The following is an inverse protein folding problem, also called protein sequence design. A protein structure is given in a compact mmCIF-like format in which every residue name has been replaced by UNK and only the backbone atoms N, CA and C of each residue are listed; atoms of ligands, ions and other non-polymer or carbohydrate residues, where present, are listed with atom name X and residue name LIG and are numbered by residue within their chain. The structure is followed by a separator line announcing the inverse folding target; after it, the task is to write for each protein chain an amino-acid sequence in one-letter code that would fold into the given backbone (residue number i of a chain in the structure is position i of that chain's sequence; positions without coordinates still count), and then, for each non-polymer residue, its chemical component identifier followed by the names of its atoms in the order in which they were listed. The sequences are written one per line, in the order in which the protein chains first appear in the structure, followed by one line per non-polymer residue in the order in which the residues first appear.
data_IF_256623113224
#
_entry.id   IF_256623113224
#
_cell.length_a   1.000
_cell.length_b   1.000
_cell.length_c   1.000
_cell.angle_alpha   90.00
_cell.angle_beta   90.00
_cell.angle_gamma   90.00
#
_symmetry.space_group_name_H-M   'P 1'
#
loop_
_entity.id
_entity.type
_entity.pdbx_description
1 polymer ?
#
# COMPACT_ATOMS: atom_id res chain seq x y z
N UNK A 1 3.72 -34.72 80.56
CA UNK A 1 4.00 -34.85 79.29
C UNK A 1 3.36 -33.31 78.14
N UNK A 2 4.53 -32.41 78.23
CA UNK A 2 4.10 -31.38 77.27
C UNK A 2 4.69 -31.64 75.93
N UNK A 3 3.86 -31.67 75.42
CA UNK A 3 3.63 -31.40 73.60
C UNK A 3 4.42 -30.25 73.10
N UNK A 4 5.42 -29.95 72.08
CA UNK A 4 6.25 -28.40 71.99
C UNK A 4 4.85 -28.43 70.55
N UNK A 5 4.46 -26.81 70.47
CA UNK A 5 3.67 -25.74 69.34
C UNK A 5 5.08 -25.34 68.38
N UNK A 6 4.88 -25.78 67.16
CA UNK A 6 5.47 -25.85 66.22
C UNK A 6 4.65 -24.76 65.12
N UNK A 7 5.42 -23.45 65.12
CA UNK A 7 4.90 -21.93 64.32
C UNK A 7 4.57 -22.38 62.77
N UNK A 8 4.26 -21.28 62.20
CA UNK A 8 4.05 -21.63 61.26
C UNK A 8 5.03 -20.77 60.10
N UNK A 9 5.50 -21.10 59.43
CA UNK A 9 6.54 -20.78 58.41
C UNK A 9 5.70 -19.85 57.19
N UNK A 10 6.34 -18.33 56.99
CA UNK A 10 5.85 -17.37 56.74
C UNK A 10 6.16 -17.79 54.98
N UNK A 11 5.61 -17.47 53.86
CA UNK A 11 5.82 -17.70 52.46
C UNK A 11 6.72 -16.47 51.83
N UNK A 12 7.83 -16.58 51.27
CA UNK A 12 8.74 -16.17 50.36
C UNK A 12 7.77 -15.52 49.67
N UNK A 13 8.29 -13.95 49.62
CA UNK A 13 7.53 -13.05 48.53
C UNK A 13 8.32 -13.54 47.31
N UNK A 14 8.40 -13.95 46.29
CA UNK A 14 8.97 -14.15 45.07
C UNK A 14 8.79 -13.13 43.94
N UNK A 15 9.18 -11.52 44.42
CA UNK A 15 8.83 -10.60 43.13
C UNK A 15 9.66 -10.86 41.95
N UNK A 16 8.28 -11.56 40.76
CA UNK A 16 8.65 -11.38 39.70
C UNK A 16 8.79 -10.04 38.90
N UNK A 17 10.06 -9.88 38.66
CA UNK A 17 10.27 -8.77 37.67
C UNK A 17 9.70 -9.07 35.92
N UNK A 18 8.86 -8.56 36.08
CA UNK A 18 8.24 -8.08 34.56
C UNK A 18 9.79 -7.32 33.73
N UNK A 19 10.34 -8.09 33.37
CA UNK A 19 10.85 -7.87 31.51
C UNK A 19 9.62 -7.50 30.57
N UNK A 20 9.41 -5.91 30.56
CA UNK A 20 8.87 -5.79 29.58
C UNK A 20 9.65 -5.41 28.49
N UNK A 21 10.00 -6.55 27.84
CA UNK A 21 10.96 -7.05 26.36
C UNK A 21 9.86 -6.96 25.03
N UNK A 22 9.30 -5.61 24.94
CA UNK A 22 8.91 -5.55 23.73
C UNK A 22 9.37 -5.84 22.51
N UNK A 23 9.67 -6.64 22.30
CA UNK A 23 10.13 -7.12 21.28
C UNK A 23 8.67 -7.32 20.36
N UNK A 24 8.54 -5.90 19.45
CA UNK A 24 7.57 -5.96 18.26
C UNK A 24 8.39 -7.26 17.40
N UNK A 25 7.72 -8.63 17.58
CA UNK A 25 8.33 -9.56 16.36
C UNK A 25 7.55 -9.06 15.01
N UNK A 26 8.13 -8.50 14.08
CA UNK A 26 7.37 -8.47 12.78
C UNK A 26 6.87 -9.21 12.27
N UNK A 27 5.91 -9.76 13.13
CA UNK A 27 5.00 -10.76 12.13
C UNK A 27 4.72 -10.59 11.07
N UNK A 28 5.13 -10.92 9.57
CA UNK A 28 4.70 -11.22 8.17
C UNK A 28 3.21 -11.94 8.35
N UNK A 29 2.47 -11.11 7.94
CA UNK A 29 1.17 -11.62 7.29
C UNK A 29 1.60 -13.37 6.87
N UNK A 30 1.17 -14.16 7.63
CA UNK A 30 1.42 -15.63 7.35
C UNK A 30 1.71 -16.07 5.56
N UNK A 31 1.10 -15.50 4.86
CA UNK A 31 1.16 -15.68 3.52
C UNK A 31 0.86 -14.24 2.58
N UNK A 32 2.23 -13.79 2.82
CA UNK A 32 2.40 -13.16 1.60
C UNK A 32 2.83 -13.99 -0.02
N UNK A 33 2.54 -14.91 -0.13
CA UNK A 33 2.39 -15.69 -1.17
C UNK A 33 1.26 -15.10 -2.20
N UNK A 34 1.97 -14.39 -3.29
CA UNK A 34 0.90 -14.20 -4.29
C UNK A 34 -0.31 -14.27 -4.58
N UNK A 35 -1.41 -13.90 -3.14
CA UNK A 35 -2.96 -14.53 -4.01
C UNK A 35 -3.63 -13.80 -4.76
N UNK A 36 -2.61 -13.63 -5.80
CA UNK A 36 -2.96 -13.46 -7.65
C UNK A 36 -3.32 -15.05 -7.89
N UNK A 37 -4.28 -14.65 -8.72
CA UNK A 37 -4.64 -16.35 -9.72
C UNK A 37 -3.48 -16.21 -10.89
N UNK A 38 -3.17 -17.36 -11.22
CA UNK A 38 -3.27 -17.44 -13.08
C UNK A 38 -4.13 -16.61 -13.66
N UNK A 39 -3.74 -15.52 -14.61
CA UNK A 39 -4.74 -15.00 -15.30
C UNK A 39 -5.46 -14.00 -14.94
N UNK A 40 -5.11 -13.23 -13.61
CA UNK A 40 -5.40 -12.57 -12.96
C UNK A 40 -4.74 -11.19 -13.87
N UNK A 41 -5.53 -9.76 -13.85
CA UNK A 41 -5.14 -8.80 -14.73
C UNK A 41 -4.46 -7.77 -13.95
N UNK A 42 -3.65 -7.20 -14.57
CA UNK A 42 -2.36 -6.45 -13.54
C UNK A 42 -3.20 -5.65 -12.23
N UNK A 43 -4.38 -4.94 -12.56
CA UNK A 43 -5.62 -4.28 -11.64
C UNK A 43 -6.05 -5.39 -10.56
N UNK A 44 -6.37 -6.60 -10.91
CA UNK A 44 -6.42 -7.46 -10.05
C UNK A 44 -5.66 -8.14 -9.02
N UNK A 45 -4.34 -8.18 -9.50
CA UNK A 45 -3.05 -8.68 -8.57
C UNK A 45 -2.93 -7.54 -8.02
N UNK A 46 -3.15 -6.38 -8.57
CA UNK A 46 -2.73 -5.20 -7.42
C UNK A 46 -3.56 -4.93 -6.39
N UNK A 47 -5.11 -5.08 -6.29
CA UNK A 47 -5.98 -5.06 -5.68
C UNK A 47 -5.98 -6.45 -4.15
N UNK A 48 -5.29 -7.79 -5.24
CA UNK A 48 -4.97 -8.85 -4.36
C UNK A 48 -3.97 -8.76 -2.95
N UNK A 49 -3.08 -8.15 -3.41
CA UNK A 49 -2.03 -7.68 -2.02
C UNK A 49 -2.60 -7.41 -0.82
N UNK A 50 -3.87 -6.54 -1.09
CA UNK A 50 -4.71 -6.50 0.11
C UNK A 50 -5.80 -7.44 0.53
N UNK A 51 -5.94 -8.44 -0.24
CA UNK A 51 -7.05 -9.10 -0.26
C UNK A 51 -6.54 -11.01 1.33
N UNK A 52 -6.60 -10.35 2.33
CA UNK A 52 -5.71 -10.67 3.09
C UNK A 52 -6.17 -12.22 3.84
N UNK A 53 -7.62 -12.52 2.93
CA UNK A 53 -8.33 -14.02 3.56
C UNK A 53 -7.92 -14.91 2.32
N UNK A 54 -7.93 -14.42 0.80
CA UNK A 54 -7.79 -14.96 -0.46
C UNK A 54 -9.73 -15.05 -0.80
N UNK A 55 -10.46 -14.26 -0.47
CA UNK A 55 -11.69 -14.50 -0.23
C UNK A 55 -12.50 -13.84 -2.08
N UNK A 56 -11.45 -12.66 -2.22
CA UNK A 56 -11.66 -11.92 -3.75
C UNK A 56 -12.22 -10.90 -3.24
N UNK A 57 -12.26 -10.25 -2.04
CA UNK A 57 -12.59 -9.04 -1.44
C UNK A 57 -11.89 -8.05 -0.77
N UNK A 58 -12.06 -7.31 -0.90
CA UNK A 58 -10.58 -6.23 0.35
C UNK A 58 -12.24 -5.48 1.06
N UNK A 59 -12.12 -5.66 2.44
CA UNK A 59 -12.61 -4.62 3.28
C UNK A 59 -11.62 -3.91 3.78
N UNK A 60 -12.02 -2.74 5.00
CA UNK A 60 -11.25 -1.94 5.55
C UNK A 60 -10.32 -2.53 6.48
N UNK A 61 -10.37 -3.28 6.88
CA UNK A 61 -9.89 -3.93 8.09
C UNK A 61 -8.48 -4.54 7.23
N UNK A 62 -8.61 -5.49 5.90
CA UNK A 62 -7.56 -5.85 5.40
C UNK A 62 -7.12 -4.51 4.16
N UNK A 63 -7.67 -3.28 4.06
CA UNK A 63 -6.71 -2.73 3.52
C UNK A 63 -5.71 -1.94 4.27
N UNK A 64 -6.21 -1.66 5.68
CA UNK A 64 -5.66 -0.92 6.37
C UNK A 64 -4.46 -1.94 6.76
N UNK A 65 -4.84 -3.53 7.01
CA UNK A 65 -3.37 -4.22 7.42
C UNK A 65 -2.57 -4.38 5.66
N UNK A 66 -2.60 -4.24 4.67
CA UNK A 66 -2.02 -3.50 3.25
C UNK A 66 -0.91 -2.42 3.34
N UNK A 67 -1.97 -1.84 3.95
CA UNK A 67 -1.46 -0.04 4.01
C UNK A 67 -0.16 0.01 5.10
N UNK A 68 -0.40 -0.86 6.49
CA UNK A 68 0.79 -0.88 7.50
C UNK A 68 1.93 -1.99 6.85
N UNK A 69 1.28 -3.01 6.72
CA UNK A 69 2.55 -3.98 5.19
C UNK A 69 3.53 -2.95 4.39
N UNK A 70 2.90 -1.52 3.51
CA UNK A 70 3.53 -0.81 3.08
C UNK A 70 4.32 0.32 3.87
N UNK A 71 4.39 0.16 5.39
CA UNK A 71 4.73 1.24 6.41
C UNK A 71 4.12 2.41 6.33
N UNK A 72 2.99 2.76 6.34
CA UNK A 72 2.08 3.44 6.78
C UNK A 72 1.69 3.92 8.07
N UNK A 73 1.63 4.65 8.72
CA UNK A 73 1.39 4.59 10.52
C UNK A 73 -0.37 4.19 10.51
N UNK A 74 -0.09 3.52 11.60
CA UNK A 74 -1.75 3.11 11.70
C UNK A 74 -2.37 3.72 11.30
N UNK A 75 -2.79 4.96 12.50
CA UNK A 75 -4.06 6.15 11.91
C UNK A 75 -4.11 6.61 10.78
N UNK A 76 -3.18 6.63 10.01
CA UNK A 76 -2.62 7.24 8.74
C UNK A 76 -3.39 6.08 7.99
N UNK A 77 -3.07 4.68 8.05
CA UNK A 77 -3.76 3.65 7.32
C UNK A 77 -5.03 3.02 7.30
N UNK A 78 -5.92 3.35 8.67
CA UNK A 78 -6.87 3.35 8.51
C UNK A 78 -7.91 4.35 7.83
N UNK A 79 -7.69 5.69 8.21
CA UNK A 79 -7.92 6.66 7.18
C UNK A 79 -8.10 6.37 5.83
N UNK A 80 -6.93 6.50 5.32
CA UNK A 80 -6.58 6.26 3.95
C UNK A 80 -7.72 4.70 3.37
N UNK A 81 -7.57 3.57 4.33
CA UNK A 81 -8.25 2.35 4.05
C UNK A 81 -10.06 2.82 3.53
N UNK A 82 -10.05 3.70 5.09
CA UNK A 82 -12.05 3.91 4.40
C UNK A 82 -11.91 4.48 3.11
N UNK A 83 -11.06 5.86 3.13
CA UNK A 83 -11.42 6.69 1.99
C UNK A 83 -10.99 5.83 0.08
N UNK A 84 -10.27 4.70 0.06
CA UNK A 84 -9.88 3.80 -0.62
C UNK A 84 -11.29 2.86 -0.44
N UNK A 85 -11.52 2.03 0.07
CA UNK A 85 -12.31 0.96 0.22
C UNK A 85 -14.09 1.61 -0.02
N UNK A 86 -14.39 2.59 0.28
CA UNK A 86 -15.62 3.35 0.11
C UNK A 86 -15.94 3.40 -1.38
N UNK A 87 -14.74 4.57 -2.17
CA UNK A 87 -15.44 4.84 -2.99
C UNK A 87 -15.25 3.24 -4.27
N UNK A 88 -14.30 2.88 -4.02
CA UNK A 88 -14.07 1.39 -5.09
C UNK A 88 -15.25 0.00 -4.39
N UNK A 89 -15.28 0.38 -3.63
CA UNK A 89 -16.80 -0.54 -2.89
C UNK A 89 -18.17 0.12 -3.91
N UNK A 90 -18.26 0.78 -4.00
CA UNK A 90 -19.60 1.25 -4.49
C UNK A 90 -19.53 0.90 -6.33
N UNK A 91 -18.13 1.60 -6.42
CA UNK A 91 -17.99 1.23 -8.51
C UNK A 91 -17.80 -0.44 -8.38
N UNK A 92 -17.57 -0.93 -7.50
CA UNK A 92 -17.10 -2.85 -7.53
C UNK A 92 -18.87 -3.48 -7.20
N UNK A 93 -19.93 -2.77 -7.23
CA UNK A 93 -21.45 -3.19 -7.20
C UNK A 93 -21.12 -3.70 -5.45
N UNK A 94 -20.76 -2.84 -4.37
CA UNK A 94 -20.66 -3.84 -3.20
C UNK A 94 -21.74 -2.42 -2.30
N UNK A 95 -22.22 -2.39 -1.62
CA UNK A 95 -22.79 -1.30 -0.27
C UNK A 95 -22.30 -0.71 0.76
N UNK A 96 -22.65 0.45 0.81
CA UNK A 96 -21.93 1.15 2.17
C UNK A 96 -21.92 -0.01 3.64
N UNK A 97 -22.69 -0.75 3.39
CA UNK A 97 -23.11 -1.57 4.95
C UNK A 97 -21.89 -2.75 4.70
N UNK A 98 -21.70 -3.34 3.93
CA UNK A 98 -20.44 -4.43 3.41
C UNK A 98 -19.14 -3.74 3.47
N UNK A 99 -18.64 -2.55 2.97
CA UNK A 99 -17.50 -1.82 2.82
C UNK A 99 -16.12 -2.84 2.50
N UNK A 100 -16.83 -3.23 1.49
CA UNK A 100 -16.32 -4.22 0.74
C UNK A 100 -15.97 -4.28 -0.99
N UNK A 101 -14.56 -4.13 -1.34
CA UNK A 101 -14.26 -4.32 -3.11
C UNK A 101 -14.58 -5.33 -3.30
N UNK A 102 -15.05 -5.56 -4.46
CA UNK A 102 -14.75 -6.90 -5.63
C UNK A 102 -13.86 -7.00 -6.24
N UNK A 103 -12.82 -8.02 -5.79
CA UNK A 103 -10.84 -7.72 -6.75
C UNK A 103 -11.58 -8.22 -8.11
N UNK A 104 -12.83 -8.64 -8.27
CA UNK A 104 -12.97 -9.82 -9.58
C UNK A 104 -13.53 -8.60 -10.62
N UNK A 105 -14.07 -7.50 -9.99
CA UNK A 105 -14.80 -6.25 -10.59
C UNK A 105 -13.43 -5.21 -10.71
N UNK A 106 -12.34 -4.79 -10.10
CA UNK A 106 -12.13 -4.12 -9.45
C UNK A 106 -11.54 -2.93 -10.98
N UNK A 107 -11.69 -3.33 -12.02
CA UNK A 107 -11.49 -3.08 -13.13
C UNK A 107 -12.66 -1.89 -13.76
N UNK A 108 -13.73 -1.74 -13.27
CA UNK A 108 -14.76 -0.66 -12.80
C UNK A 108 -14.57 0.74 -11.98
N UNK A 109 -13.59 0.14 -10.81
CA UNK A 109 -12.68 1.20 -9.86
C UNK A 109 -12.07 1.74 -11.10
N UNK A 110 -12.18 2.76 -11.99
CA UNK A 110 -11.74 3.39 -12.25
C UNK A 110 -11.36 4.66 -11.76
N UNK A 111 -10.52 5.63 -12.45
CA UNK A 111 -9.82 6.86 -11.07
C UNK A 111 -10.19 8.27 -12.76
N UNK A 112 -10.27 9.15 -12.10
CA UNK A 112 -10.97 10.28 -13.03
C UNK A 112 -9.69 10.47 -13.91
N UNK A 113 -8.46 10.03 -13.34
CA UNK A 113 -7.31 10.50 -14.15
C UNK A 113 -6.46 8.87 -14.69
N UNK A 114 -7.29 8.42 -15.30
CA UNK A 114 -7.37 7.37 -16.32
C UNK A 114 -5.78 7.38 -17.12
N UNK A 115 -4.56 7.17 -17.10
CA UNK A 115 -3.71 7.64 -18.17
C UNK A 115 -3.46 6.66 -19.27
N UNK A 116 -4.79 5.65 -19.70
CA UNK A 116 -4.74 4.51 -20.21
C UNK A 116 -3.57 3.52 -20.55
N UNK A 117 -3.01 3.25 -19.38
CA UNK A 117 -1.92 2.75 -19.37
C UNK A 117 -2.24 1.23 -19.43
N UNK A 118 -3.17 1.20 -18.06
CA UNK A 118 -4.30 -0.21 -18.12
C UNK A 118 -5.37 0.21 -19.37
N UNK A 119 -5.66 -1.08 -19.76
CA UNK A 119 -6.55 -1.06 -21.12
C UNK A 119 -7.89 -1.26 -19.88
N UNK A 120 -8.95 -1.27 -20.86
CA UNK A 120 -10.73 -1.62 -20.39
C UNK A 120 -10.82 -3.00 -19.76
N UNK A 121 -9.80 -3.88 -19.65
CA UNK A 121 -9.59 -4.93 -19.45
C UNK A 121 -8.45 -4.86 -17.88
N UNK A 122 -8.23 -3.87 -17.71
CA UNK A 122 -7.01 -3.79 -16.17
C UNK A 122 -5.33 -4.46 -16.64
N UNK A 123 -5.50 -4.57 -18.71
CA UNK A 123 -4.01 -5.07 -18.64
C UNK A 123 -2.90 -3.80 -19.21
N UNK A 124 -1.82 -4.44 -18.81
CA UNK A 124 -0.34 -3.24 -19.05
C UNK A 124 -0.16 -2.88 -20.20
N UNK A 125 -0.22 -1.72 -20.90
CA UNK A 125 -0.04 -1.49 -21.87
C UNK A 125 1.53 -0.46 -22.05
N UNK A 126 2.73 -0.97 -22.31
CA UNK A 126 4.06 -0.37 -22.26
C UNK A 126 4.41 0.39 -23.34
N UNK A 127 3.58 0.65 -24.50
CA UNK A 127 3.95 1.69 -25.09
C UNK A 127 3.27 3.32 -24.52
N UNK A 128 1.91 2.97 -24.02
CA UNK A 128 1.20 4.38 -23.35
C UNK A 128 2.08 4.29 -22.30
N UNK A 129 2.79 3.45 -21.04
CA UNK A 129 3.59 3.84 -20.17
C UNK A 129 4.51 4.73 -20.67
N UNK A 130 5.83 4.23 -21.78
CA UNK A 130 6.94 4.98 -22.08
C UNK A 130 6.57 6.48 -22.35
N UNK A 131 5.12 6.73 -23.36
CA UNK A 131 4.72 7.88 -23.89
C UNK A 131 4.78 8.67 -22.58
N UNK A 132 3.51 8.18 -21.53
CA UNK A 132 2.97 8.86 -20.58
C UNK A 132 4.24 9.28 -19.67
N UNK A 133 5.37 8.35 -19.56
CA UNK A 133 6.94 8.42 -18.71
C UNK A 133 7.43 9.33 -19.27
N UNK A 134 8.14 9.20 -20.42
CA UNK A 134 8.78 10.13 -21.42
C UNK A 134 7.94 11.56 -21.47
N UNK A 135 6.94 11.93 -21.46
CA UNK A 135 6.63 13.14 -21.18
C UNK A 135 6.20 13.85 -20.07
N UNK A 136 6.18 13.12 -18.90
CA UNK A 136 6.02 13.36 -17.36
C UNK A 136 6.75 13.58 -17.18
N UNK A 137 8.39 12.53 -17.14
CA UNK A 137 9.29 12.14 -16.13
C UNK A 137 10.23 13.36 -16.18
N UNK A 138 10.86 14.06 -14.87
CA UNK A 138 12.50 14.48 -15.11
C UNK A 138 13.64 13.38 -14.56
N UNK A 139 14.65 13.99 -14.73
CA UNK A 139 16.09 13.44 -14.40
C UNK A 139 16.45 13.42 -13.06
N UNK A 140 17.05 12.45 -12.83
CA UNK A 140 17.96 12.34 -11.89
C UNK A 140 19.70 13.05 -11.22
N UNK A 141 19.92 12.76 -10.60
CA UNK A 141 21.67 13.33 -11.00
C UNK A 141 22.45 12.25 -11.82
N UNK A 142 22.12 11.12 -12.01
CA UNK A 142 22.27 10.16 -12.82
C UNK A 142 22.09 10.00 -14.36
N UNK A 143 21.40 10.94 -14.98
CA UNK A 143 20.57 11.35 -16.18
C UNK A 143 19.35 9.97 -16.46
N UNK A 144 19.12 9.59 -15.08
CA UNK A 144 17.99 8.77 -15.12
C UNK A 144 16.62 9.22 -14.82
N UNK A 145 15.78 9.09 -15.91
CA UNK A 145 14.14 9.79 -15.54
C UNK A 145 13.35 8.85 -14.42
N UNK A 146 12.98 9.91 -13.93
CA UNK A 146 12.02 9.52 -12.57
C UNK A 146 10.97 10.60 -12.06
N UNK A 147 9.94 9.75 -11.21
CA UNK A 147 9.01 10.82 -11.06
C UNK A 147 8.66 11.71 -9.77
N UNK A 148 8.95 12.84 -9.29
CA UNK A 148 9.03 13.52 -8.15
C UNK A 148 7.33 14.22 -7.78
N UNK A 149 7.14 13.98 -6.69
CA UNK A 149 6.05 15.18 -6.34
C UNK A 149 5.46 16.30 -7.45
N UNK A 150 6.26 17.09 -8.08
CA UNK A 150 6.21 17.51 -9.12
C UNK A 150 5.83 17.46 -10.48
N UNK A 151 6.09 16.12 -10.85
CA UNK A 151 5.75 15.43 -12.17
C UNK A 151 4.52 14.59 -11.89
N UNK A 152 4.21 14.05 -10.68
CA UNK A 152 3.28 13.44 -10.42
C UNK A 152 1.69 14.10 -10.45
N UNK A 153 1.92 15.37 -10.04
CA UNK A 153 1.44 16.44 -10.28
C UNK A 153 1.00 17.07 -11.45
N UNK A 154 1.83 17.11 -12.07
CA UNK A 154 1.46 17.17 -13.94
C UNK A 154 1.27 15.97 -14.83
N UNK A 155 0.77 15.07 -14.50
CA UNK A 155 0.40 14.10 -14.75
C UNK A 155 -0.58 13.58 -14.65
N UNK A 156 -1.10 14.10 -13.15
CA UNK A 156 -2.77 14.01 -12.74
C UNK A 156 -3.54 14.89 -13.61
N UNK A 157 -2.77 15.85 -13.29
CA UNK A 157 -3.97 17.17 -14.17
C UNK A 157 -3.59 17.78 -15.63
N UNK A 158 -2.77 16.82 -16.06
CA UNK A 158 -2.77 16.55 -17.44
C UNK A 158 -3.90 15.62 -18.01
N UNK A 159 -4.25 14.63 -17.64
CA UNK A 159 -5.27 13.18 -17.38
C UNK A 159 -7.01 13.54 -16.19
N UNK A 160 -7.24 15.06 -16.07
CA UNK A 160 -7.95 15.21 -15.55
C UNK A 160 -9.26 15.79 -15.94
N UNK A 161 -10.16 14.45 -15.57
CA UNK A 161 -11.77 14.53 -16.09
C UNK A 161 -12.40 15.31 -15.05
N UNK A 162 -12.28 15.04 -13.80
CA UNK A 162 -13.29 16.21 -12.58
C UNK A 162 -11.98 16.71 -11.89
N UNK A 163 -12.29 17.75 -10.98
CA UNK A 163 -11.91 18.18 -10.09
C UNK A 163 -11.88 17.06 -8.81
N UNK A 164 -12.97 16.64 -8.67
CA UNK A 164 -12.98 15.39 -7.11
C UNK A 164 -11.74 14.26 -7.55
N UNK A 165 -12.05 13.84 -9.04
CA UNK A 165 -11.26 12.38 -9.14
C UNK A 165 -9.52 12.74 -9.41
N UNK A 166 -9.64 14.17 -9.54
CA UNK A 166 -7.66 14.66 -9.82
C UNK A 166 -7.33 14.66 -8.14
N UNK A 167 -8.34 14.97 -7.71
CA UNK A 167 -7.67 15.17 -5.66
C UNK A 167 -6.99 13.96 -5.15
N UNK A 168 -8.26 12.99 -5.53
CA UNK A 168 -8.16 11.39 -4.90
C UNK A 168 -7.17 10.58 -5.60
N UNK A 169 -6.99 10.99 -7.10
CA UNK A 169 -5.36 10.36 -7.48
C UNK A 169 -3.99 11.07 -7.26
N UNK A 170 -4.07 12.53 -6.58
CA UNK A 170 -3.05 12.99 -6.48
C UNK A 170 -3.06 12.46 -4.60
N UNK A 171 -3.69 12.35 -4.09
CA UNK A 171 -3.39 11.48 -2.59
C UNK A 171 -3.34 10.08 -2.96
N UNK A 172 -3.31 9.50 -3.75
CA UNK A 172 -3.09 7.61 -4.13
C UNK A 172 -1.67 7.93 -4.54
N UNK A 173 -0.88 9.03 -5.30
CA UNK A 173 -0.39 9.22 -6.09
C UNK A 173 1.13 9.73 -5.32
N UNK A 174 0.65 10.67 -4.13
CA UNK A 174 1.49 10.94 -3.15
C UNK A 174 2.13 10.59 -2.00
N UNK A 175 0.81 9.17 -1.63
CA UNK A 175 0.83 8.38 -0.64
C UNK A 175 1.89 7.24 -1.58
N UNK A 176 1.77 6.72 -2.84
CA UNK A 176 2.31 6.07 -3.09
C UNK A 176 3.85 6.77 -2.96
N UNK A 177 4.31 7.87 -3.64
CA UNK A 177 5.59 8.61 -3.69
C UNK A 177 6.07 7.98 -2.08
N UNK A 178 5.71 8.50 -1.15
CA UNK A 178 5.83 8.11 0.16
C UNK A 178 6.04 7.25 0.72
N UNK A 179 5.78 5.71 0.09
CA UNK A 179 5.67 4.63 0.82
C UNK A 179 6.86 4.31 -0.41
N UNK A 180 7.16 4.08 -1.14
CA UNK A 180 7.43 3.42 -2.32
C UNK A 180 8.65 4.58 -3.19
N UNK A 181 9.39 5.45 -2.80
CA UNK A 181 10.07 6.28 -3.09
C UNK A 181 11.80 5.56 -3.40
N UNK A 182 12.22 5.18 -3.89
CA UNK A 182 13.95 4.43 -4.25
C UNK A 182 15.04 5.60 -4.68
N UNK A 183 14.63 5.89 -5.27
CA UNK A 183 15.65 7.47 -5.85
C UNK A 183 15.52 9.18 -5.38
N UNK A 184 15.95 9.72 -5.44
CA UNK A 184 16.11 11.07 -5.52
C UNK A 184 16.19 11.96 -6.86
N UNK A 185 15.34 12.83 -6.58
CA UNK A 185 16.28 14.16 -7.66
C UNK A 185 16.14 15.45 -7.25
N UNK A 186 16.75 16.34 -8.15
CA UNK A 186 16.85 17.96 -7.82
C UNK A 186 15.92 18.85 -7.99
N UNK A 187 15.04 19.18 -7.43
CA UNK A 187 13.95 20.50 -7.46
C UNK A 187 14.58 21.65 -6.88
N UNK A 188 14.80 22.68 -7.62
CA UNK A 188 14.80 23.92 -6.86
C UNK A 188 16.21 24.09 -5.90
N UNK A 189 17.41 23.14 -6.39
CA UNK A 189 18.54 23.17 -5.36
C UNK A 189 18.14 22.57 -3.99
N UNK A 190 17.19 21.84 -3.98
CA UNK A 190 16.76 21.00 -2.80
C UNK A 190 16.50 18.92 -3.19
N UNK A 191 17.45 18.32 -2.69
CA UNK A 191 16.83 16.81 -3.23
C UNK A 191 15.76 16.31 -2.36
N UNK A 192 15.32 15.69 -3.53
CA UNK A 192 13.58 15.48 -3.48
C UNK A 192 13.40 14.24 -3.17
N UNK A 193 12.35 13.23 -2.63
CA UNK A 193 12.34 11.72 -3.09
C UNK A 193 11.57 11.72 -4.29
N UNK A 194 11.79 10.66 -5.20
CA UNK A 194 11.37 10.06 -6.29
C UNK A 194 11.20 9.05 -6.91
N UNK A 195 10.29 8.38 -7.66
CA UNK A 195 9.97 6.99 -8.15
C UNK A 195 11.10 6.43 -9.34
N UNK A 196 11.56 5.69 -9.27
CA UNK A 196 12.31 5.07 -10.35
C UNK A 196 11.44 4.83 -11.32
N UNK A 197 11.60 4.65 -12.77
CA UNK A 197 10.91 3.82 -14.02
C UNK A 197 10.49 2.71 -13.60
N UNK A 198 11.74 1.93 -12.58
CA UNK A 198 11.64 0.71 -12.12
C UNK A 198 10.06 0.37 -11.17
N UNK A 199 10.24 1.46 -10.40
CA UNK A 199 9.08 1.80 -9.33
C UNK A 199 7.70 2.10 -10.33
N UNK A 200 7.34 2.93 -10.80
CA UNK A 200 6.41 3.16 -11.67
C UNK A 200 5.91 1.79 -12.50
N UNK A 201 7.09 1.07 -13.25
CA UNK A 201 6.52 0.09 -13.82
C UNK A 201 6.05 -0.61 -13.16
N UNK A 202 6.42 -0.89 -11.99
CA UNK A 202 6.08 -2.46 -10.74
C UNK A 202 4.89 -1.87 -10.37
N UNK A 203 4.26 -0.84 -10.00
CA UNK A 203 2.95 -0.24 -9.74
C UNK A 203 2.30 -0.69 -11.09
N UNK A 204 2.49 -0.17 -12.48
CA UNK A 204 1.95 -0.71 -12.87
C UNK A 204 1.36 -1.97 -13.39
N UNK A 205 2.23 -3.22 -13.42
CA UNK A 205 2.27 -4.34 -13.89
C UNK A 205 1.76 -5.04 -12.23
N UNK A 206 1.21 -4.31 -11.48
CA UNK A 206 0.72 -4.94 -10.13
C UNK A 206 1.75 -5.74 -9.43
N UNK A 207 3.05 -5.49 -9.61
CA UNK A 207 4.29 -5.98 -8.05
C UNK A 207 4.51 -5.04 -7.11
N UNK A 208 4.16 -4.09 -6.94
CA UNK A 208 5.70 -2.97 -6.45
C UNK A 208 4.72 -3.20 -5.14
N UNK A 209 3.74 -3.25 -4.30
CA UNK A 209 3.03 -3.63 -3.05
C UNK A 209 3.89 -4.88 -2.68
N UNK A 210 3.69 -6.03 -3.30
CA UNK A 210 4.74 -7.12 -2.67
C UNK A 210 6.34 -7.15 -2.55
N UNK A 211 7.11 -5.96 -3.51
CA UNK A 211 8.38 -5.68 -3.21
C UNK A 211 8.61 -4.99 -2.15
N UNK A 212 7.77 -4.02 -1.79
CA UNK A 212 7.81 -2.79 -0.81
C UNK A 212 7.74 -3.78 0.07
N UNK A 213 6.63 -4.44 0.59
CA UNK A 213 6.31 -5.70 1.90
C UNK A 213 7.67 -6.89 1.95
N UNK A 214 8.15 -6.95 1.16
CA UNK A 214 9.30 -7.72 1.06
C UNK A 214 10.44 -7.28 1.90
N UNK A 215 11.15 -6.00 0.77
CA UNK A 215 11.90 -4.86 1.43
C UNK A 215 12.17 -4.84 3.24
N UNK A 216 10.82 -3.83 3.40
CA UNK A 216 10.67 -3.65 4.77
C UNK A 216 10.70 -5.51 5.72
N UNK A 217 10.40 -5.84 5.60
CA UNK A 217 10.43 -7.67 5.96
C UNK A 217 11.95 -7.65 6.55
N UNK A 218 12.55 -7.14 5.57
CA UNK A 218 13.80 -7.49 5.86
C UNK A 218 14.89 -7.03 6.62
N UNK A 219 14.75 -5.25 6.90
CA UNK A 219 15.02 -4.49 7.76
C UNK A 219 14.41 -4.22 9.24
#
# INVERSE_FOLDING_TARGET
MRTPKTAPKSPKSTRARHKADGHVSGILPRTMKARSRPGDTTLQRHASFFDDNGDRGVDVAECTRGLKALGIPLGVAEAAALAIVTPLCLQTGGSLRSLRIDVDKIQKGKHDSDTGILDKRGRFNSRRFEKMFGACSTVDRNGDKVFTATEITRMVNANRETLLGSLVSLVEWQTLLAVAADTRAVERRKSVPALSVARVKAFYDGTLFYRIAKERAKG
#
